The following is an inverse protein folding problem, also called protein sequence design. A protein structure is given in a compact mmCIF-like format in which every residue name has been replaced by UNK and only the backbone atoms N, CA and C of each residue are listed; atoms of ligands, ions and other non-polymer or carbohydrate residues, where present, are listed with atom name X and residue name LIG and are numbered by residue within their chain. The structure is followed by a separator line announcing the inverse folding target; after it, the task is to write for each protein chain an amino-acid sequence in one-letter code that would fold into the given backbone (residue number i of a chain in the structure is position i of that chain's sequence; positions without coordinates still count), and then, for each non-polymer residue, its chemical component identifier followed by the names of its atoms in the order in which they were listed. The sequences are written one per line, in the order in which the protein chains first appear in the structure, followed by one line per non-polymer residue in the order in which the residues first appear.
data_IF_836921583440
#
_entry.id   IF_836921583440
#
_cell.length_a   1.000
_cell.length_b   1.000
_cell.length_c   1.000
_cell.angle_alpha   90.00
_cell.angle_beta   90.00
_cell.angle_gamma   90.00
#
_symmetry.space_group_name_H-M   'P 1'
#
loop_
_entity.id
_entity.type
_entity.pdbx_description
1 polymer ?
#
# COMPACT_ATOMS: atom_id res chain seq x y z
N UNK A 1 -2.90 32.69 -26.32
CA UNK A 1 -3.53 32.32 -24.97
C UNK A 1 -4.13 31.49 -24.11
N UNK A 2 -3.84 30.28 -23.76
CA UNK A 2 -4.56 29.01 -23.73
C UNK A 2 -5.81 29.24 -22.65
N UNK A 3 -6.87 28.54 -23.19
CA UNK A 3 -7.99 28.97 -22.51
C UNK A 3 -8.67 28.11 -21.48
N UNK A 4 -8.26 27.90 -20.07
CA UNK A 4 -9.18 26.89 -19.32
C UNK A 4 -10.65 27.03 -18.99
N UNK A 5 -11.85 25.93 -19.39
CA UNK A 5 -13.08 26.02 -19.06
C UNK A 5 -12.96 25.14 -18.21
N UNK A 6 -13.41 25.69 -17.22
CA UNK A 6 -14.38 24.46 -16.10
C UNK A 6 -15.82 24.62 -16.44
N UNK A 7 -16.21 23.11 -16.13
CA UNK A 7 -17.41 23.09 -16.45
C UNK A 7 -18.44 22.05 -14.75
N UNK A 8 -18.78 22.99 -14.65
CA UNK A 8 -19.90 22.09 -13.10
C UNK A 8 -20.61 20.32 -14.11
N UNK A 9 -20.15 19.74 -13.51
CA UNK A 9 -20.81 18.60 -13.91
C UNK A 9 -21.89 18.59 -13.40
N UNK A 10 -23.48 18.45 -14.24
CA UNK A 10 -24.51 18.05 -13.36
C UNK A 10 -24.71 16.36 -13.92
N UNK A 11 -24.36 16.14 -12.69
CA UNK A 11 -24.87 14.81 -12.09
C UNK A 11 -24.24 14.25 -10.50
N UNK A 12 -24.73 12.88 -10.13
CA UNK A 12 -24.26 12.62 -8.49
C UNK A 12 -23.21 11.79 -8.79
N UNK A 13 -21.89 12.36 -10.03
CA UNK A 13 -20.49 11.96 -9.59
C UNK A 13 -19.86 12.38 -8.24
N UNK A 14 -18.90 11.51 -7.62
CA UNK A 14 -18.56 11.27 -6.37
C UNK A 14 -17.38 11.02 -6.38
N UNK A 15 -16.35 12.12 -6.12
CA UNK A 15 -14.93 11.55 -6.56
C UNK A 15 -14.54 11.14 -4.81
N UNK A 16 -13.70 10.23 -5.28
CA UNK A 16 -13.21 9.25 -3.52
C UNK A 16 -12.21 10.11 -2.90
N UNK A 17 -12.38 10.36 -2.06
CA UNK A 17 -11.32 11.13 -1.30
C UNK A 17 -9.86 10.23 -1.48
N UNK A 18 -9.86 9.25 -1.07
CA UNK A 18 -8.89 8.44 -1.57
C UNK A 18 -7.76 8.75 -2.55
N UNK A 19 -8.66 9.32 -3.95
CA UNK A 19 -7.82 9.55 -5.05
C UNK A 19 -6.88 10.89 -4.70
N UNK A 20 -6.80 11.15 -3.61
CA UNK A 20 -6.16 12.47 -3.06
C UNK A 20 -4.99 11.71 -1.84
N UNK A 21 -4.61 10.38 -2.48
CA UNK A 21 -3.80 9.71 -1.25
C UNK A 21 -2.36 10.27 -1.98
N UNK A 22 -1.51 9.29 -0.77
CA UNK A 22 0.34 9.94 -1.10
C UNK A 22 0.67 8.34 -1.14
N UNK A 23 1.70 8.47 -1.64
CA UNK A 23 2.32 6.82 -2.11
C UNK A 23 4.01 6.78 -1.69
N UNK A 24 4.62 5.91 -0.65
CA UNK A 24 5.41 6.11 -0.03
C UNK A 24 6.23 4.49 0.09
N UNK A 25 7.50 4.59 -0.40
CA UNK A 25 8.27 3.15 -0.45
C UNK A 25 9.62 3.72 -0.11
N UNK A 26 9.91 2.23 -0.10
CA UNK A 26 11.52 1.90 0.68
C UNK A 26 12.73 2.08 -0.60
N UNK A 27 12.51 3.08 -1.33
CA UNK A 27 13.40 4.06 -2.38
C UNK A 27 14.01 5.23 -1.78
N UNK A 28 15.07 4.88 -2.48
CA UNK A 28 16.07 6.15 -1.98
C UNK A 28 15.90 7.00 -0.41
N UNK A 29 15.98 7.87 -0.17
CA UNK A 29 15.97 9.04 0.71
C UNK A 29 13.91 8.97 1.37
N UNK A 30 12.99 8.18 0.25
CA UNK A 30 11.67 8.37 0.76
C UNK A 30 11.45 8.03 2.30
N UNK A 31 11.93 7.07 2.42
CA UNK A 31 11.83 6.72 4.12
C UNK A 31 13.10 6.80 5.19
N UNK A 32 13.80 6.29 4.91
CA UNK A 32 15.24 6.42 5.88
C UNK A 32 15.85 7.80 5.28
N UNK A 33 16.11 8.30 6.06
CA UNK A 33 16.94 9.84 6.26
C UNK A 33 15.76 10.92 5.54
N UNK A 34 14.55 10.48 5.22
CA UNK A 34 13.46 10.95 4.62
C UNK A 34 11.93 10.99 5.52
N UNK A 35 11.68 10.34 6.04
CA UNK A 35 10.06 10.40 7.17
C UNK A 35 10.84 9.44 7.96
N UNK A 36 11.62 8.86 8.02
CA UNK A 36 12.23 8.52 9.53
C UNK A 36 13.74 8.80 9.38
N UNK A 37 14.22 9.45 10.55
CA UNK A 37 15.40 9.84 10.68
C UNK A 37 16.17 8.74 11.89
N UNK A 38 15.52 8.04 12.70
CA UNK A 38 16.21 7.65 13.90
C UNK A 38 15.82 8.35 14.97
N UNK A 39 15.38 8.23 16.37
CA UNK A 39 15.19 8.75 17.73
C UNK A 39 16.50 9.54 18.53
N UNK A 40 17.29 8.96 17.97
CA UNK A 40 18.50 9.53 18.23
C UNK A 40 19.11 10.95 17.11
N UNK A 41 17.98 10.88 16.18
CA UNK A 41 18.99 11.80 15.46
C UNK A 41 18.95 13.35 16.12
N UNK A 42 19.51 13.93 15.78
CA UNK A 42 19.87 15.87 16.02
C UNK A 42 18.61 16.51 14.91
N UNK A 43 18.10 15.94 13.74
CA UNK A 43 16.79 16.14 13.33
C UNK A 43 15.61 16.19 13.84
N UNK A 44 14.81 17.27 14.08
CA UNK A 44 13.60 17.16 14.95
C UNK A 44 12.49 16.41 14.74
N UNK A 45 12.10 15.12 15.79
CA UNK A 45 11.15 14.25 15.21
C UNK A 45 10.60 14.00 16.42
N UNK A 46 9.37 13.04 16.16
CA UNK A 46 8.23 12.55 17.49
C UNK A 46 8.92 10.55 16.92
N UNK A 47 9.59 10.32 17.95
CA UNK A 47 9.74 9.14 17.90
C UNK A 47 10.99 8.31 17.13
N UNK A 48 11.76 9.44 15.67
CA UNK A 48 12.17 9.07 14.79
C UNK A 48 11.79 8.72 13.75
N UNK A 49 10.39 9.77 13.85
CA UNK A 49 9.52 10.33 12.49
C UNK A 49 10.13 11.50 12.14
N UNK A 50 9.96 12.04 11.28
CA UNK A 50 10.59 13.59 11.05
C UNK A 50 9.41 14.43 10.97
N UNK A 51 9.67 15.42 11.99
CA UNK A 51 8.71 16.81 12.70
C UNK A 51 8.50 17.63 11.11
N UNK A 52 9.19 17.84 10.57
CA UNK A 52 8.41 18.89 9.47
C UNK A 52 7.86 18.23 8.33
N UNK A 53 8.13 16.96 8.05
CA UNK A 53 7.09 16.25 7.25
C UNK A 53 5.70 15.92 8.01
N UNK A 54 5.60 15.47 8.94
CA UNK A 54 4.38 15.55 9.77
C UNK A 54 3.69 16.59 9.40
N UNK A 55 4.22 18.44 10.26
CA UNK A 55 4.05 19.39 10.16
C UNK A 55 3.20 19.52 8.69
N UNK A 56 4.18 18.83 7.29
CA UNK A 56 3.54 19.38 5.62
C UNK A 56 2.29 18.41 6.34
N UNK A 57 2.50 17.03 6.04
CA UNK A 57 1.68 15.95 5.56
C UNK A 57 -0.01 16.81 6.32
N UNK A 58 -0.05 17.01 7.82
CA UNK A 58 -1.02 17.85 8.57
C UNK A 58 -1.48 18.74 7.71
N UNK A 59 -1.20 19.52 6.66
CA UNK A 59 -1.90 20.99 6.40
C UNK A 59 -1.99 20.12 4.83
N UNK A 60 -1.67 19.22 4.44
CA UNK A 60 -1.94 18.22 3.45
C UNK A 60 -3.04 17.44 3.71
N UNK A 61 -3.43 16.81 4.54
CA UNK A 61 -4.80 16.09 4.86
C UNK A 61 -4.63 14.74 3.91
N UNK A 62 -3.82 14.02 3.44
CA UNK A 62 -3.76 13.23 2.86
C UNK A 62 -4.82 12.07 3.13
N UNK A 63 -6.03 11.55 2.29
CA UNK A 63 -6.79 10.90 3.18
C UNK A 63 -6.26 9.28 3.29
N UNK A 64 -5.14 8.62 2.41
CA UNK A 64 -4.66 7.74 2.58
C UNK A 64 -3.11 7.78 1.86
N UNK A 65 -2.32 6.95 3.09
CA UNK A 65 -0.75 6.36 2.68
C UNK A 65 -0.72 5.19 2.15
N UNK A 66 0.07 4.99 0.98
CA UNK A 66 0.45 3.77 0.36
C UNK A 66 1.66 2.89 0.44
N UNK A 67 1.94 2.18 1.27
CA UNK A 67 3.06 1.47 1.55
C UNK A 67 2.92 0.32 1.89
N UNK A 68 4.20 -0.62 1.40
CA UNK A 68 5.78 -0.45 2.13
C UNK A 68 6.10 -0.19 0.53
N UNK A 69 5.26 0.30 -0.28
CA UNK A 69 5.66 0.19 -1.67
C UNK A 69 5.28 0.03 -2.94
N UNK A 70 5.60 0.01 -4.17
CA UNK A 70 5.32 -0.60 -5.39
C UNK A 70 6.25 -1.69 -5.52
N UNK A 71 7.23 -1.50 -5.65
CA UNK A 71 7.94 -2.96 -6.36
C UNK A 71 8.86 -3.90 -5.03
N UNK A 72 8.89 -2.65 -3.96
CA UNK A 72 9.46 -3.21 -3.10
C UNK A 72 8.47 -4.07 -2.28
N UNK A 73 7.44 -3.55 -2.30
CA UNK A 73 6.09 -4.56 -1.60
C UNK A 73 5.95 -6.05 -2.09
N UNK A 74 6.72 -6.03 -3.20
CA UNK A 74 7.01 -7.53 -3.99
C UNK A 74 8.05 -8.82 -3.14
N UNK A 75 8.90 -8.18 -2.54
CA UNK A 75 10.10 -8.10 -1.77
C UNK A 75 10.08 -8.14 0.07
N UNK A 76 9.23 -7.31 0.22
CA UNK A 76 8.91 -7.04 2.15
C UNK A 76 8.11 -7.89 2.24
N UNK A 77 8.71 -8.93 4.06
CA UNK A 77 8.34 -9.40 4.41
C UNK A 77 7.70 -8.72 6.07
N UNK A 78 6.84 -8.21 6.54
CA UNK A 78 6.01 -7.43 7.67
C UNK A 78 6.90 -7.83 8.60
N UNK A 79 7.09 -9.49 9.25
CA UNK A 79 7.49 -9.69 10.26
C UNK A 79 9.24 -9.19 10.55
N UNK A 80 9.42 -8.85 10.31
CA UNK A 80 11.22 -7.65 9.49
C UNK A 80 11.04 -6.95 10.56
N UNK A 81 9.90 -6.01 10.22
CA UNK A 81 9.22 -4.53 10.28
C UNK A 81 9.12 -4.75 11.63
N UNK A 82 8.77 -5.34 12.59
CA UNK A 82 8.44 -6.07 13.86
C UNK A 82 8.92 -5.88 15.07
N UNK A 83 8.48 -5.94 16.25
CA UNK A 83 9.40 -6.22 17.60
C UNK A 83 10.33 -5.03 18.00
N UNK A 84 11.14 -5.29 19.00
CA UNK A 84 12.29 -4.57 19.31
C UNK A 84 13.10 -4.44 18.18
N UNK A 85 13.38 -2.73 17.64
CA UNK A 85 14.58 -2.92 16.56
C UNK A 85 15.63 -3.25 16.31
N UNK A 86 16.62 -3.20 17.74
CA UNK A 86 17.48 -3.96 17.91
C UNK A 86 17.65 -4.89 17.30
N UNK A 87 16.53 -6.23 17.28
CA UNK A 87 16.32 -7.02 17.06
C UNK A 87 15.95 -8.18 15.71
N UNK A 88 15.62 -6.49 15.32
CA UNK A 88 15.35 -6.78 13.81
C UNK A 88 16.42 -7.27 12.71
N UNK A 89 16.36 -7.98 11.50
CA UNK A 89 16.85 -8.75 10.59
C UNK A 89 17.24 -7.26 9.92
N UNK A 90 18.21 -7.29 9.39
CA UNK A 90 19.06 -6.31 8.60
C UNK A 90 18.97 -7.38 6.85
N UNK A 91 18.13 -6.60 6.10
CA UNK A 91 17.82 -7.33 4.53
C UNK A 91 18.62 -6.68 3.51
N UNK A 92 18.62 -6.65 2.61
CA UNK A 92 19.45 -6.13 1.46
C UNK A 92 18.10 -5.19 0.55
N UNK A 93 18.62 -4.09 0.33
CA UNK A 93 17.46 -3.62 -0.09
C UNK A 93 18.21 -3.00 -1.76
N UNK A 94 17.24 -3.54 -3.05
CA UNK A 94 17.89 -3.71 -4.74
C UNK A 94 17.03 -2.72 -5.53
N UNK A 95 15.98 -2.24 -4.56
CA UNK A 95 14.72 -1.13 -5.04
C UNK A 95 15.55 0.06 -5.77
N UNK A 96 15.39 -0.34 -7.15
CA UNK A 96 15.45 1.05 -8.12
C UNK A 96 16.61 1.99 -7.93
N UNK A 97 17.80 1.46 -7.42
CA UNK A 97 19.05 2.28 -7.11
C UNK A 97 19.63 2.40 -5.38
N UNK A 98 18.47 1.99 -4.61
CA UNK A 98 19.12 2.51 -3.32
C UNK A 98 19.85 1.38 -2.93
N UNK A 99 20.09 0.15 -3.30
CA UNK A 99 20.98 -0.86 -3.54
C UNK A 99 22.33 -0.57 -2.16
N UNK A 100 21.78 -0.78 -0.70
CA UNK A 100 21.92 -0.57 0.50
C UNK A 100 21.12 -1.60 1.93
N UNK A 101 22.10 -1.74 2.85
CA UNK A 101 21.44 -2.67 3.90
C UNK A 101 19.91 -2.04 4.49
N UNK A 102 18.80 -2.53 4.69
CA UNK A 102 17.90 -2.27 5.53
C UNK A 102 17.67 -2.62 6.62
N UNK A 103 18.01 -1.74 7.50
CA UNK A 103 17.70 -2.54 8.89
C UNK A 103 16.24 -2.62 9.65
N UNK A 104 15.29 -2.26 8.81
CA UNK A 104 13.69 -3.03 8.99
C UNK A 104 13.34 -1.99 10.16
N UNK A 105 13.98 -0.61 10.51
CA UNK A 105 13.79 0.04 11.68
C UNK A 105 12.11 0.95 11.46
N UNK A 106 11.74 0.79 9.96
CA UNK A 106 10.83 1.41 9.45
C UNK A 106 9.83 0.15 9.41
N UNK A 107 8.42 -0.18 10.17
CA UNK A 107 8.00 -0.82 10.16
C UNK A 107 6.52 -0.69 10.21
N UNK A 108 5.34 -1.87 10.45
CA UNK A 108 3.51 -1.49 10.75
C UNK A 108 3.84 -0.70 11.76
N UNK A 109 4.38 -0.87 13.00
CA UNK A 109 3.69 0.24 14.18
C UNK A 109 4.25 1.58 13.91
N UNK A 110 5.78 1.73 13.12
CA UNK A 110 5.94 3.32 12.65
C UNK A 110 5.36 3.79 11.76
N UNK A 111 4.72 3.09 10.86
CA UNK A 111 3.98 3.40 9.47
C UNK A 111 2.69 4.12 10.13
N UNK A 112 1.86 3.06 11.15
CA UNK A 112 0.19 3.94 11.91
C UNK A 112 0.86 4.60 12.97
N UNK A 113 2.19 5.16 13.19
CA UNK A 113 2.29 5.75 14.18
C UNK A 113 2.12 7.28 13.20
N UNK A 114 3.00 7.49 12.10
CA UNK A 114 3.05 8.34 11.07
C UNK A 114 1.63 8.80 10.61
N UNK A 115 0.82 7.54 9.84
CA UNK A 115 -0.28 7.61 9.97
C UNK A 115 -1.52 8.52 10.83
N UNK A 116 -1.27 7.68 11.99
CA UNK A 116 -1.87 8.58 13.15
C UNK A 116 -1.70 10.26 13.32
N UNK A 117 0.06 10.35 13.26
CA UNK A 117 -0.10 11.69 13.76
C UNK A 117 -0.50 12.34 12.31
N UNK A 118 -0.56 12.28 11.12
CA UNK A 118 -1.04 13.10 10.24
C UNK A 118 -2.30 13.15 9.67
N UNK A 119 -3.14 12.29 10.52
CA UNK A 119 -4.58 11.81 10.17
C UNK A 119 -4.95 10.89 8.79
N UNK A 120 -4.06 10.21 8.24
CA UNK A 120 -4.29 9.43 7.19
C UNK A 120 -4.56 7.90 7.59
N UNK A 121 -5.37 7.40 6.36
CA UNK A 121 -5.43 5.73 6.62
C UNK A 121 -4.39 5.01 5.58
N UNK A 122 -4.12 4.32 6.76
CA UNK A 122 -3.32 3.28 5.61
C UNK A 122 -3.52 2.37 4.94
N UNK A 123 -2.63 2.40 4.00
CA UNK A 123 -3.08 1.06 2.29
C UNK A 123 -1.73 0.47 2.51
N UNK A 124 -1.79 -0.50 2.85
CA UNK A 124 -0.68 -1.80 2.94
C UNK A 124 -0.63 -2.44 1.85
N UNK A 125 0.20 -2.61 1.26
CA UNK A 125 0.49 -3.42 -0.30
C UNK A 125 1.30 -5.01 0.09
N UNK A 126 0.57 -5.49 -0.14
CA UNK A 126 0.55 -7.00 -0.30
C UNK A 126 1.38 -7.61 -1.04
N UNK A 127 2.75 -8.39 -0.77
CA UNK A 127 4.00 -9.12 -1.08
C UNK A 127 3.02 -10.50 -1.90
N UNK A 128 3.05 -10.30 -3.11
CA UNK A 128 2.60 -11.45 -4.00
C UNK A 128 3.78 -12.19 -4.58
N UNK A 129 4.80 -11.66 -4.63
CA UNK A 129 6.24 -12.59 -5.46
C UNK A 129 6.58 -13.36 -4.66
N UNK A 130 7.32 -13.01 -3.19
CA UNK A 130 8.17 -14.08 -2.66
C UNK A 130 7.20 -14.40 -1.09
N UNK A 131 6.22 -13.43 -0.86
CA UNK A 131 5.33 -13.75 -0.02
C UNK A 131 4.12 -14.99 0.04
N UNK A 132 3.16 -15.38 0.66
CA UNK A 132 2.10 -16.31 0.74
C UNK A 132 0.85 -15.45 1.44
N UNK A 133 -0.38 -15.89 1.05
CA UNK A 133 -1.72 -16.01 1.51
C UNK A 133 -1.51 -16.37 3.24
N UNK A 134 -0.80 -17.34 3.56
CA UNK A 134 -0.45 -16.80 4.69
C UNK A 134 0.24 -16.22 5.38
N UNK A 135 1.20 -15.35 4.95
CA UNK A 135 1.75 -14.46 5.37
C UNK A 135 1.20 -13.17 5.11
N UNK A 136 0.22 -12.56 4.13
CA UNK A 136 -0.72 -11.97 3.84
C UNK A 136 -2.11 -12.06 4.98
N UNK A 137 -2.74 -13.11 5.47
CA UNK A 137 -3.39 -13.16 6.35
C UNK A 137 -2.81 -13.11 7.89
N UNK A 138 -1.84 -13.15 8.01
CA UNK A 138 -0.95 -13.37 9.60
C UNK A 138 -1.00 -11.81 9.86
N UNK A 139 -0.48 -11.05 8.58
CA UNK A 139 -0.40 -9.68 9.04
C UNK A 139 -1.65 -8.30 8.77
N UNK A 140 -2.63 -9.17 8.39
CA UNK A 140 -3.77 -9.25 8.26
C UNK A 140 -4.48 -9.59 9.94
N UNK A 141 -4.63 -10.32 10.24
CA UNK A 141 -4.85 -10.71 11.89
C UNK A 141 -3.82 -9.90 12.58
N UNK A 142 -2.45 -9.48 12.90
CA UNK A 142 -1.71 -9.18 13.67
C UNK A 142 -2.03 -7.60 13.37
N UNK A 143 -2.72 -6.85 12.50
CA UNK A 143 -3.47 -5.42 12.66
C UNK A 143 -4.27 -5.49 13.10
N UNK A 144 -5.57 -6.73 12.56
CA UNK A 144 -6.72 -5.86 12.78
C UNK A 144 -7.73 -6.89 13.79
N UNK A 145 -7.42 -7.89 14.43
CA UNK A 145 -8.12 -8.98 15.19
C UNK A 145 -8.04 -8.06 16.39
N UNK A 146 -9.22 -8.19 16.97
CA UNK A 146 -9.76 -8.24 18.49
C UNK A 146 -9.25 -9.10 19.39
N UNK A 147 -9.85 -10.40 19.01
CA UNK A 147 -9.26 -11.49 19.53
C UNK A 147 -8.42 -12.19 20.18
N UNK A 148 -8.16 -12.89 21.49
CA UNK A 148 -6.73 -12.83 21.81
C UNK A 148 -6.30 -14.15 21.11
N UNK A 149 -5.30 -13.97 20.14
CA UNK A 149 -4.57 -15.10 19.13
C UNK A 149 -3.00 -14.84 19.83
N UNK A 150 -2.13 -15.37 19.17
CA UNK A 150 -0.41 -15.35 19.38
C UNK A 150 -0.66 -13.94 18.50
N UNK A 151 -0.96 -13.79 17.64
CA UNK A 151 -0.81 -12.17 16.82
C UNK A 151 -0.82 -11.36 17.53
N UNK A 152 -2.00 -11.48 17.60
CA UNK A 152 -2.60 -10.24 18.91
C UNK A 152 -2.17 -10.01 20.08
N UNK A 153 -1.78 -11.20 21.04
CA UNK A 153 -0.41 -10.54 22.10
C UNK A 153 0.88 -10.37 21.88
N UNK A 154 1.41 -10.61 20.33
CA UNK A 154 2.68 -10.21 19.83
C UNK A 154 2.47 -8.77 19.55
N UNK A 155 1.44 -8.15 18.96
CA UNK A 155 1.36 -6.95 18.59
C UNK A 155 1.00 -6.48 20.28
N UNK A 156 0.43 -6.23 21.29
CA UNK A 156 0.38 -5.86 22.49
C UNK A 156 1.70 -5.77 22.88
N UNK A 157 2.49 -7.04 23.18
CA UNK A 157 4.07 -6.84 23.58
C UNK A 157 4.59 -5.87 22.82
N UNK A 158 4.93 -5.60 21.40
CA UNK A 158 5.17 -4.65 20.60
C UNK A 158 4.56 -3.33 20.94
N UNK A 159 3.82 -3.07 21.82
CA UNK A 159 3.34 -1.87 22.08
C UNK A 159 2.13 -1.60 22.09
N UNK A 160 1.29 -1.92 21.30
CA UNK A 160 -0.19 -1.46 20.63
C UNK A 160 -1.02 -2.42 21.07
N UNK A 161 -2.01 -1.57 22.07
CA UNK A 161 -3.01 -2.52 22.69
C UNK A 161 -4.37 -3.02 21.78
N UNK A 162 -4.94 -2.05 21.37
CA UNK A 162 -5.93 -2.28 20.21
C UNK A 162 -5.42 -2.43 18.78
N UNK A 163 -6.69 -2.96 18.25
CA UNK A 163 -6.24 -3.19 16.49
C UNK A 163 -6.04 -2.14 15.58
N UNK A 164 -5.36 -1.95 15.22
CA UNK A 164 -4.67 -0.75 14.10
C UNK A 164 -5.82 -0.58 13.14
N UNK A 165 -6.74 -1.36 12.90
CA UNK A 165 -8.06 -1.04 11.74
C UNK A 165 -7.03 -0.07 10.48
N UNK A 166 -6.78 -1.22 9.87
CA UNK A 166 -6.21 -1.38 8.60
C UNK A 166 -7.29 -1.87 7.62
N UNK A 167 -7.89 -0.19 7.07
CA UNK A 167 -8.48 -1.02 6.09
C UNK A 167 -8.47 -1.10 4.57
N UNK A 168 -7.17 -0.78 4.17
CA UNK A 168 -6.76 -0.76 2.49
C UNK A 168 -5.84 -1.51 2.62
N UNK A 169 -5.85 -3.35 1.69
CA UNK A 169 -4.84 -4.15 1.28
C UNK A 169 -4.96 -4.14 -0.20
N UNK A 170 -3.65 -3.35 -0.96
CA UNK A 170 -3.31 -3.63 -2.60
C UNK A 170 -2.97 -5.19 -2.49
N UNK A 171 -3.64 -5.97 -3.39
CA UNK A 171 -2.99 -6.91 -3.80
C UNK A 171 -1.87 -7.59 -4.54
N UNK A 172 -0.66 -7.61 -4.87
CA UNK A 172 0.49 -7.04 -5.78
C UNK A 172 0.81 -5.69 -5.53
N UNK A 173 1.91 -5.64 -6.65
CA UNK A 173 2.00 -4.20 -7.43
C UNK A 173 2.43 -4.53 -8.98
N UNK A 174 1.67 -3.80 -9.94
CA UNK A 174 2.44 -3.87 -11.18
C UNK A 174 2.39 -5.25 -11.76
N UNK A 175 1.76 -6.50 -11.60
CA UNK A 175 1.54 -7.68 -11.84
C UNK A 175 1.80 -7.78 -13.17
N UNK A 176 1.65 -7.26 -14.37
CA UNK A 176 1.97 -7.15 -15.50
C UNK A 176 3.58 -7.00 -15.88
N UNK A 177 4.53 -6.74 -14.86
CA UNK A 177 5.78 -6.62 -15.34
C UNK A 177 6.58 -6.79 -13.99
N UNK A 178 6.93 -5.69 -12.79
CA UNK A 178 7.73 -6.30 -11.68
C UNK A 178 7.30 -7.17 -10.56
N UNK A 179 5.63 -7.18 -10.39
CA UNK A 179 5.33 -7.69 -9.73
C UNK A 179 5.03 -9.17 -10.66
N UNK A 180 6.05 -9.95 -11.01
CA UNK A 180 5.48 -11.13 -11.57
C UNK A 180 5.29 -11.38 -13.01
N UNK A 181 5.30 -10.84 -13.80
CA UNK A 181 5.05 -10.97 -15.39
C UNK A 181 3.95 -11.70 -15.69
N UNK A 182 2.68 -11.74 -14.96
CA UNK A 182 1.48 -11.96 -15.15
C UNK A 182 0.50 -11.83 -16.20
N UNK A 183 -0.05 -12.85 -17.03
CA UNK A 183 -0.83 -12.15 -17.41
C UNK A 183 -2.81 -11.86 -17.03
N UNK A 184 -3.66 -11.33 -17.51
CA UNK A 184 -4.59 -11.33 -16.27
C UNK A 184 -5.52 -12.00 -15.82
N UNK A 185 -5.19 -13.10 -16.78
CA UNK A 185 -6.00 -15.07 -16.27
C UNK A 185 -5.47 -15.56 -14.76
N UNK A 186 -3.56 -15.20 -15.12
CA UNK A 186 -2.64 -15.56 -13.73
C UNK A 186 -2.96 -14.86 -13.03
N UNK A 187 -2.80 -13.41 -12.93
CA UNK A 187 -3.52 -12.19 -11.94
C UNK A 187 -4.47 -12.96 -11.14
N UNK A 188 -5.62 -12.77 -12.11
CA UNK A 188 -6.91 -12.95 -11.47
C UNK A 188 -7.13 -14.05 -10.79
N UNK A 189 -6.20 -15.70 -11.12
CA UNK A 189 -6.35 -16.95 -10.49
C UNK A 189 -5.77 -16.71 -8.98
N UNK A 190 -4.35 -15.85 -8.66
CA UNK A 190 -3.30 -15.28 -7.60
C UNK A 190 -4.26 -14.77 -6.99
N UNK A 191 -5.01 -13.56 -7.48
CA UNK A 191 -5.51 -12.98 -6.48
C UNK A 191 -6.79 -13.37 -5.67
N UNK A 192 -7.91 -14.22 -6.97
CA UNK A 192 -8.75 -15.01 -5.82
C UNK A 192 -7.93 -15.93 -4.69
N UNK A 193 -6.78 -16.65 -4.77
CA UNK A 193 -6.24 -17.57 -4.60
C UNK A 193 -5.80 -16.22 -2.82
N UNK A 194 -5.19 -15.30 -3.47
CA UNK A 194 -4.86 -14.50 -1.92
C UNK A 194 -6.42 -13.71 -1.17
N UNK A 195 -7.22 -13.38 -1.64
CA UNK A 195 -7.94 -12.98 -1.71
C UNK A 195 -9.16 -13.99 -0.45
N UNK A 196 -9.22 -15.29 -1.31
CA UNK A 196 -9.96 -16.07 -0.63
C UNK A 196 -9.70 -16.38 0.78
N UNK A 197 -8.42 -16.18 1.36
CA UNK A 197 -8.08 -16.34 2.74
C UNK A 197 -7.83 -14.67 3.72
N UNK A 198 -8.88 -14.45 3.19
CA UNK A 198 -8.87 -13.12 3.52
C UNK A 198 -9.30 -13.53 4.94
N UNK A 199 -9.12 -13.08 6.57
CA UNK A 199 -10.19 -12.85 7.75
C UNK A 199 -11.16 -12.40 7.43
N UNK A 200 -12.17 -12.34 8.33
CA UNK A 200 -13.14 -11.68 8.53
C UNK A 200 -12.64 -10.85 10.16
N UNK A 201 -13.06 -10.04 10.40
CA UNK A 201 -12.96 -9.57 11.60
C UNK A 201 -14.36 -9.06 11.94
N UNK A 202 -14.85 -8.76 13.34
CA UNK A 202 -15.83 -9.03 13.84
C UNK A 202 -17.17 -9.68 12.76
N UNK A 203 -18.18 -9.07 13.54
CA UNK A 203 -19.70 -9.58 12.84
C UNK A 203 -20.78 -8.42 13.39
N UNK A 204 -21.62 -9.08 12.18
CA UNK A 204 -23.07 -7.72 12.24
C UNK A 204 -22.70 -6.46 11.82
N UNK A 205 -23.06 -5.48 12.87
CA UNK A 205 -22.68 -4.20 12.51
C UNK A 205 -21.06 -4.17 12.80
N UNK A 206 -20.77 -4.34 13.50
CA UNK A 206 -19.29 -4.11 14.16
C UNK A 206 -18.13 -5.29 13.08
N UNK A 207 -18.83 -5.71 11.86
CA UNK A 207 -17.86 -6.09 10.65
C UNK A 207 -16.67 -5.20 9.94
N UNK A 208 -15.60 -5.13 9.81
CA UNK A 208 -14.91 -5.19 9.61
C UNK A 208 -13.55 -5.91 8.15
N UNK A 209 -14.59 -5.54 7.07
CA UNK A 209 -13.94 -6.34 5.86
C UNK A 209 -12.70 -5.62 5.73
N UNK A 210 -11.95 -6.22 5.05
CA UNK A 210 -10.45 -5.97 3.94
C UNK A 210 -10.75 -5.30 2.71
N UNK A 211 -10.56 -4.15 2.71
CA UNK A 211 -10.99 -3.27 1.32
C UNK A 211 -9.64 -3.58 -0.06
N UNK A 212 -9.76 -5.07 -0.50
CA UNK A 212 -8.67 -5.40 -1.62
C UNK A 212 -8.44 -4.51 -2.61
N UNK A 213 -7.70 -4.17 -2.79
CA UNK A 213 -7.70 -3.42 -4.26
C UNK A 213 -6.64 -4.28 -4.97
N UNK A 214 -7.10 -4.64 -6.17
CA UNK A 214 -6.58 -5.52 -7.26
C UNK A 214 -5.48 -4.56 -8.35
N UNK A 215 -4.35 -5.04 -8.33
CA UNK A 215 -3.21 -4.39 -9.54
C UNK A 215 -3.72 -4.47 -10.77
N UNK A 216 -3.90 -3.09 -11.51
CA UNK A 216 -4.74 -2.86 -12.67
C UNK A 216 -3.48 -2.77 -13.56
N UNK A 217 -3.22 -2.35 -15.14
CA UNK A 217 -2.74 -2.76 -16.36
C UNK A 217 -1.91 -1.54 -16.18
N UNK A 218 -1.07 -1.51 -16.58
CA UNK A 218 0.78 -0.51 -17.46
C UNK A 218 -0.76 0.87 -18.15
N UNK A 219 -0.88 1.87 -17.32
CA UNK A 219 -1.52 3.28 -17.98
C UNK A 219 -1.11 3.63 -19.01
N UNK A 220 0.23 3.46 -19.19
CA UNK A 220 1.22 4.24 -20.34
C UNK A 220 0.77 3.36 -21.83
N UNK A 221 0.29 2.24 -21.71
CA UNK A 221 -0.29 1.18 -23.21
C UNK A 221 -1.41 1.17 -23.31
N UNK A 222 -2.36 2.37 -23.95
CA UNK A 222 -3.65 2.72 -23.74
C UNK A 222 -4.11 1.49 -24.51
N UNK A 223 -3.98 0.90 -25.42
CA UNK A 223 -4.56 -0.64 -26.50
C UNK A 223 -4.31 -1.91 -25.46
N UNK A 224 -3.67 -2.13 -24.77
CA UNK A 224 -3.36 -2.87 -23.96
C UNK A 224 -3.82 -2.84 -22.40
N UNK A 225 -4.54 -1.57 -21.81
CA UNK A 225 -4.77 -1.46 -20.72
C UNK A 225 -6.17 -2.12 -20.72
N UNK A 226 -6.89 -1.71 -21.92
CA UNK A 226 -8.39 -2.12 -22.06
C UNK A 226 -8.38 -3.30 -22.29
N UNK A 227 -7.67 -4.40 -23.11
CA UNK A 227 -7.54 -5.91 -23.20
C UNK A 227 -7.36 -6.47 -22.10
N UNK A 228 -6.09 -5.66 -20.94
CA UNK A 228 -6.03 -6.54 -19.80
C UNK A 228 -7.28 -6.43 -18.84
N UNK A 229 -7.82 -5.01 -18.45
CA UNK A 229 -9.14 -4.91 -18.17
C UNK A 229 -10.10 -5.67 -18.19
N UNK A 230 -10.07 -5.98 -19.29
CA UNK A 230 -11.50 -6.76 -19.77
C UNK A 230 -11.25 -8.05 -19.36
N UNK A 231 -9.95 -8.90 -19.62
CA UNK A 231 -9.63 -10.30 -19.64
C UNK A 231 -9.10 -10.36 -17.93
N UNK A 232 -9.04 -9.62 -17.28
CA UNK A 232 -9.06 -9.93 -16.22
C UNK A 232 -10.12 -9.83 -15.58
N UNK A 233 -11.02 -8.53 -15.50
CA UNK A 233 -12.85 -8.88 -14.96
C UNK A 233 -13.38 -10.06 -15.65
N UNK A 234 -13.17 -10.84 -16.67
CA UNK A 234 -13.74 -11.61 -17.52
C UNK A 234 -13.35 -13.00 -16.55
N UNK A 235 -12.15 -12.97 -16.10
CA UNK A 235 -12.05 -14.10 -15.41
C UNK A 235 -12.31 -14.17 -14.12
N UNK A 236 -11.98 -12.70 -13.42
CA UNK A 236 -13.05 -12.54 -12.05
C UNK A 236 -14.27 -13.15 -12.22
N UNK A 237 -15.04 -12.89 -13.22
CA UNK A 237 -16.77 -13.10 -12.93
C UNK A 237 -16.68 -14.90 -13.64
N UNK A 238 -15.69 -15.21 -13.65
CA UNK A 238 -15.77 -16.76 -14.14
C UNK A 238 -16.62 -17.59 -12.76
N UNK A 239 -15.81 -16.71 -11.40
CA UNK A 239 -16.82 -17.66 -10.07
C UNK A 239 -17.23 -16.94 -9.10
N UNK A 240 -17.43 -17.17 -8.29
CA UNK A 240 -18.11 -16.53 -7.03
C UNK A 240 -16.69 -14.96 -6.65
N UNK A 241 -16.96 -13.84 -6.79
CA UNK A 241 -15.87 -12.95 -6.52
C UNK A 241 -15.97 -13.28 -5.28
N UNK A 242 -14.38 -13.04 -4.77
CA UNK A 242 -13.74 -12.70 -3.50
C UNK A 242 -14.10 -11.50 -3.48
N UNK A 243 -13.36 -10.84 -2.29
CA UNK A 243 -13.46 -9.69 -1.86
C UNK A 243 -12.90 -8.15 -2.72
N UNK A 244 -13.05 -7.81 -3.41
CA UNK A 244 -12.66 -6.20 -4.38
C UNK A 244 -13.36 -5.41 -4.45
N UNK A 245 -12.42 -4.30 -3.50
CA UNK A 245 -12.98 -3.07 -3.86
C UNK A 245 -12.67 -1.85 -4.30
N UNK A 246 -11.32 -2.50 -4.86
CA UNK A 246 -10.82 -1.18 -5.81
C UNK A 246 -9.41 -1.83 -7.02
N UNK A 247 -9.41 -0.94 -7.90
CA UNK A 247 -8.92 -1.60 -9.18
C UNK A 247 -8.17 -0.32 -9.16
N UNK A 248 -6.50 -0.29 -9.10
CA UNK A 248 -5.44 0.70 -9.70
C UNK A 248 -5.34 0.74 -11.13
N UNK A 249 -4.65 1.75 -11.04
CA UNK A 249 -4.11 2.30 -12.30
C UNK A 249 -2.85 2.85 -11.92
N UNK A 250 -1.59 2.40 -12.74
CA UNK A 250 -0.13 2.88 -12.82
C UNK A 250 -0.12 3.83 -13.65
N UNK A 251 0.03 4.86 -13.95
CA UNK A 251 0.46 6.20 -15.35
C UNK A 251 1.47 6.72 -14.88
N UNK A 252 2.31 6.84 -15.62
CA UNK A 252 4.03 7.57 -15.49
C UNK A 252 3.96 8.54 -17.18
N UNK A 253 4.27 9.83 -16.98
CA UNK A 253 4.28 11.00 -17.51
C UNK A 253 5.97 11.61 -18.01
N UNK A 254 6.73 10.40 -18.47
CA UNK A 254 8.57 10.36 -18.95
C UNK A 254 8.85 11.58 -19.41
N UNK A 255 7.65 11.99 -20.63
CA UNK A 255 8.25 13.10 -21.42
C UNK A 255 7.63 14.47 -21.09
N UNK A 256 8.07 14.84 -20.39
CA UNK A 256 7.52 16.69 -20.28
C UNK A 256 7.68 17.35 -21.69
N UNK A 257 8.29 16.78 -22.93
CA UNK A 257 8.53 17.37 -24.54
C UNK A 257 7.19 17.20 -24.97
N UNK A 258 6.73 15.98 -24.91
CA UNK A 258 5.72 15.38 -25.33
C UNK A 258 4.42 16.04 -25.22
N UNK A 259 4.53 16.68 -23.84
CA UNK A 259 3.38 17.98 -24.04
C UNK A 259 3.56 18.96 -23.90
N UNK A 260 4.59 19.42 -24.71
CA UNK A 260 4.93 20.47 -25.74
C UNK A 260 4.53 20.49 -27.29
N UNK A 261 4.55 19.07 -27.63
CA UNK A 261 4.73 19.33 -29.48
C UNK A 261 2.88 18.58 -29.29
N UNK A 262 2.51 18.36 -28.68
CA UNK A 262 0.90 18.05 -28.87
C UNK A 262 0.55 19.56 -28.93
N UNK A 263 -0.01 19.59 -29.77
CA UNK A 263 -0.03 21.64 -30.20
C UNK A 263 -1.31 21.45 -31.58
#
# INVERSE_FOLDING_TARGET
MQKITFRKLIGENYIYPELQGHFIEFLGSCIYDGIWVGEDSEIPNYHGIRKDLVDAFQKLHPPVIRWPGGCYADVYHWRNGIGPRENRPVTYNENFGTFESDPNQFGTHEMMEFCEMIGAKPWFNINMMTGSPAEMREWMEYCNRRESTTLTRERKVNGHEAPFQVEYWGIGNEVWDGGGKMTPQMYADEYRKFTSSCPSFGSGDQAFPPKCIASGPDGNKPKERVAWTKDFFKEMGKYRMPSLYGYDLHFYNWNLKQLQTEK
#
